data_IF_180520978404
#
_entry.id   IF_180520978404
#
_cell.length_a   1.000
_cell.length_b   1.000
_cell.length_c   1.000
_cell.angle_alpha   90.00
_cell.angle_beta   90.00
_cell.angle_gamma   90.00
#
_symmetry.space_group_name_H-M   'P 1'
#
loop_
_entity.id
_entity.type
_entity.pdbx_description
1 polymer ?
#
# COMPACT_ATOMS: atom_id res chain seq x y z
N UNK A 1 -7.45 1.28 31.25
CA UNK A 1 -7.04 0.44 31.94
C UNK A 1 -7.56 -1.05 31.95
N UNK A 2 -8.74 -1.12 32.12
CA UNK A 2 -8.90 -2.87 31.95
C UNK A 2 -8.49 -3.46 30.40
N UNK A 3 -8.27 -3.01 29.29
CA UNK A 3 -8.00 -3.72 28.16
C UNK A 3 -6.29 -4.08 28.45
N UNK A 4 -5.74 -2.85 28.56
CA UNK A 4 -4.50 -3.03 28.70
C UNK A 4 -3.73 -4.68 30.03
N UNK A 5 -4.52 -4.57 31.20
CA UNK A 5 -4.85 -6.03 31.61
C UNK A 5 -4.67 -7.18 30.95
N UNK A 6 -5.47 -7.24 30.37
CA UNK A 6 -6.44 -7.87 29.35
C UNK A 6 -4.83 -8.80 28.82
N UNK A 7 -4.29 -7.79 27.61
CA UNK A 7 -3.30 -8.18 27.01
C UNK A 7 -1.63 -8.27 27.60
N UNK A 8 -1.62 -8.35 28.84
CA UNK A 8 -0.53 -8.58 29.83
C UNK A 8 -0.95 -10.20 30.65
N UNK A 9 -1.97 -10.45 30.85
CA UNK A 9 -2.76 -11.93 31.46
C UNK A 9 -2.75 -12.61 30.21
N UNK A 10 -2.51 -12.84 28.87
CA UNK A 10 -2.76 -12.89 28.03
C UNK A 10 -1.34 -13.82 27.36
N UNK A 11 -0.34 -12.75 27.64
CA UNK A 11 1.08 -13.36 27.61
C UNK A 11 1.45 -13.97 28.92
N UNK A 12 0.83 -13.43 30.24
CA UNK A 12 1.62 -14.54 31.22
C UNK A 12 0.72 -16.22 31.37
N UNK A 13 -0.54 -16.20 30.17
CA UNK A 13 -0.90 -17.06 30.08
C UNK A 13 0.00 -18.85 28.85
N UNK A 14 0.30 -17.59 28.15
CA UNK A 14 1.27 -18.85 27.56
C UNK A 14 2.77 -19.32 27.90
N UNK A 15 3.40 -18.64 28.89
CA UNK A 15 4.16 -19.09 29.86
C UNK A 15 4.40 -20.23 29.87
N UNK A 16 3.54 -20.85 30.33
CA UNK A 16 3.11 -22.41 31.07
C UNK A 16 2.99 -23.28 30.30
N UNK A 17 3.35 -23.69 28.97
CA UNK A 17 2.83 -24.81 28.50
C UNK A 17 3.98 -25.30 27.45
N UNK A 18 5.18 -26.32 27.87
CA UNK A 18 6.51 -26.73 26.94
C UNK A 18 6.02 -27.31 25.65
N UNK A 19 5.09 -27.58 25.34
CA UNK A 19 4.94 -27.97 23.74
C UNK A 19 4.17 -26.88 23.00
N UNK A 20 4.15 -25.93 23.13
CA UNK A 20 3.46 -24.53 22.46
C UNK A 20 4.38 -24.38 21.52
N UNK A 21 3.61 -23.84 20.15
CA UNK A 21 3.59 -22.51 19.26
C UNK A 21 4.91 -22.18 19.98
N UNK A 22 5.90 -21.83 18.59
CA UNK A 22 6.71 -20.59 18.74
C UNK A 22 6.46 -18.99 18.92
N UNK A 23 5.73 -18.75 19.42
CA UNK A 23 5.09 -17.71 19.79
C UNK A 23 5.97 -16.44 20.05
N UNK A 24 5.83 -15.00 19.37
CA UNK A 24 7.06 -14.60 19.19
C UNK A 24 6.30 -13.10 19.23
N UNK A 25 6.31 -12.28 19.95
CA UNK A 25 5.88 -10.53 20.04
C UNK A 25 7.25 -9.84 19.13
N UNK A 26 6.82 -9.30 18.02
CA UNK A 26 7.51 -8.22 16.99
C UNK A 26 6.59 -6.97 17.13
N UNK A 27 7.30 -5.85 16.91
CA UNK A 27 7.02 -4.38 16.32
C UNK A 27 8.13 -3.78 15.93
N UNK A 28 8.14 -2.35 15.72
CA UNK A 28 8.20 -0.98 14.83
C UNK A 28 7.61 -0.52 15.37
N UNK A 29 8.84 0.86 15.69
CA UNK A 29 8.59 1.97 16.32
C UNK A 29 9.70 3.00 15.04
N UNK A 30 8.19 3.92 14.37
CA UNK A 30 8.82 4.79 13.58
C UNK A 30 8.64 6.04 13.87
N UNK A 31 9.20 6.98 14.12
CA UNK A 31 8.83 8.76 14.21
C UNK A 31 9.93 9.74 13.86
N UNK A 32 9.45 10.60 13.52
CA UNK A 32 10.13 11.56 12.92
C UNK A 32 9.64 12.91 12.55
N UNK A 33 10.04 13.62 11.71
CA UNK A 33 9.64 14.90 11.48
C UNK A 33 9.74 15.20 10.08
N UNK A 34 8.33 16.14 9.55
CA UNK A 34 8.19 16.19 8.29
C UNK A 34 8.30 17.26 7.63
N UNK A 35 9.12 18.02 6.82
CA UNK A 35 8.35 19.51 6.05
C UNK A 35 7.83 18.66 4.60
N UNK A 36 6.64 19.77 4.25
CA UNK A 36 6.02 19.64 3.13
C UNK A 36 5.87 20.48 2.58
N UNK A 37 5.91 21.22 1.47
CA UNK A 37 5.04 22.27 0.92
C UNK A 37 4.94 21.57 -0.45
N UNK A 38 3.08 21.89 -0.23
CA UNK A 38 2.42 21.64 -1.03
C UNK A 38 1.81 22.36 -1.90
N UNK A 39 1.84 22.64 -3.47
CA UNK A 39 1.37 23.62 -4.07
C UNK A 39 0.48 23.21 -4.72
N UNK A 40 -0.97 23.29 -4.54
CA UNK A 40 -2.02 22.65 -5.24
C UNK A 40 -2.56 23.60 -6.12
N UNK A 41 -2.00 24.15 -7.56
CA UNK A 41 -2.01 25.96 -7.80
C UNK A 41 -3.27 24.95 -9.09
N UNK A 42 -4.22 26.22 -9.06
CA UNK A 42 -5.60 25.98 -9.29
C UNK A 42 -5.42 27.17 -10.33
N UNK A 43 -5.12 26.84 -11.66
CA UNK A 43 -5.49 28.14 -13.00
C UNK A 43 -7.15 28.13 -13.21
N UNK A 44 -7.32 29.58 -13.14
CA UNK A 44 -8.24 30.00 -14.30
C UNK A 44 -9.30 31.07 -13.74
N UNK A 45 -9.44 30.69 -12.53
CA UNK A 45 -11.36 31.51 -12.09
C UNK A 45 -10.89 32.28 -9.60
N UNK A 46 -9.30 31.98 -9.65
CA UNK A 46 -9.42 33.13 -8.66
C UNK A 46 -9.10 32.03 -7.62
N UNK A 47 -9.49 31.13 -7.29
CA UNK A 47 -9.67 29.63 -6.61
C UNK A 47 -8.03 29.02 -5.94
N UNK A 48 -7.47 30.06 -6.14
CA UNK A 48 -6.04 29.18 -5.67
C UNK A 48 -5.85 28.72 -4.19
N UNK A 49 -5.44 27.24 -3.95
CA UNK A 49 -5.13 27.14 -2.68
C UNK A 49 -3.36 27.76 -2.67
N UNK A 50 -2.98 28.82 -2.18
CA UNK A 50 -1.52 29.21 -2.07
C UNK A 50 -0.79 27.49 -1.32
N UNK A 51 0.24 27.66 -2.24
CA UNK A 51 1.12 26.71 -1.20
C UNK A 51 1.06 26.74 0.04
N UNK A 52 1.11 25.53 0.40
CA UNK A 52 1.30 24.79 2.08
C UNK A 52 2.24 24.81 2.51
N UNK A 53 2.67 25.47 3.92
CA UNK A 53 3.59 24.90 4.70
C UNK A 53 3.47 24.33 5.47
N UNK A 54 3.89 23.17 5.83
CA UNK A 54 3.36 22.45 7.24
C UNK A 54 4.89 21.57 7.70
N UNK A 55 5.15 21.65 8.48
CA UNK A 55 5.88 21.20 9.68
C UNK A 55 5.01 20.56 10.79
N UNK A 56 5.51 18.65 10.80
CA UNK A 56 5.17 18.11 11.55
C UNK A 56 5.32 16.75 11.97
N UNK A 57 4.90 15.89 12.96
CA UNK A 57 6.09 15.01 13.70
C UNK A 57 5.06 13.82 12.88
N UNK A 58 5.19 12.84 12.57
CA UNK A 58 4.73 12.08 11.66
C UNK A 58 5.33 10.44 12.24
N UNK A 59 4.53 9.65 12.21
CA UNK A 59 4.74 8.17 12.39
C UNK A 59 4.51 7.14 11.65
N UNK A 60 6.00 6.38 11.04
CA UNK A 60 5.49 5.27 10.14
C UNK A 60 6.15 6.10 8.90
N UNK A 61 7.43 6.62 8.79
CA UNK A 61 7.52 7.57 7.64
C UNK A 61 7.99 6.49 6.54
N UNK A 62 8.86 5.50 7.39
CA UNK A 62 10.02 4.65 6.37
C UNK A 62 9.50 3.50 6.69
N UNK A 63 8.82 3.48 7.41
CA UNK A 63 7.85 1.79 8.09
C UNK A 63 6.95 2.04 8.86
N UNK A 64 5.77 1.76 8.51
CA UNK A 64 4.33 1.88 9.34
C UNK A 64 5.07 1.20 10.57
N UNK A 65 4.48 1.96 11.83
CA UNK A 65 4.58 1.77 13.18
C UNK A 65 3.46 0.61 13.44
N UNK A 66 4.09 -0.52 13.82
CA UNK A 66 3.06 -1.73 14.47
C UNK A 66 3.63 -2.38 15.24
N UNK A 67 2.85 -3.40 16.14
CA UNK A 67 3.43 -4.56 16.76
C UNK A 67 2.04 -5.70 16.38
N UNK A 68 2.36 -6.87 16.98
CA UNK A 68 2.43 -8.28 16.05
C UNK A 68 2.85 -9.15 16.88
N UNK A 69 2.04 -10.34 17.13
CA UNK A 69 1.57 -11.63 17.64
C UNK A 69 1.92 -13.20 16.52
N UNK A 70 2.77 -13.93 16.04
CA UNK A 70 2.99 -14.70 15.60
C UNK A 70 3.10 -15.89 16.15
N UNK A 71 2.76 -16.86 15.68
CA UNK A 71 2.90 -17.97 16.09
C UNK A 71 3.40 -19.51 14.87
N UNK A 72 3.80 -20.18 15.23
CA UNK A 72 3.75 -21.80 14.39
C UNK A 72 3.87 -22.63 15.25
N UNK A 73 2.79 -23.66 14.98
CA UNK A 73 2.85 -25.30 15.42
C UNK A 73 3.24 -26.54 14.31
N UNK A 74 4.22 -27.25 14.42
CA UNK A 74 4.12 -28.46 13.55
C UNK A 74 3.32 -29.52 14.18
N UNK A 75 2.69 -29.88 13.15
CA UNK A 75 1.67 -31.49 13.43
C UNK A 75 2.35 -32.38 12.66
N UNK A 76 3.39 -32.35 12.83
CA UNK A 76 4.21 -33.66 11.96
C UNK A 76 4.16 -33.61 10.52
N UNK A 77 4.88 -34.95 10.09
CA UNK A 77 4.72 -34.96 8.52
C UNK A 77 5.10 -33.65 7.73
N UNK A 78 5.65 -32.98 8.06
CA UNK A 78 6.40 -31.57 7.27
C UNK A 78 4.69 -30.64 7.11
N UNK A 79 3.98 -30.89 8.06
CA UNK A 79 2.55 -30.28 8.10
C UNK A 79 3.10 -28.92 9.68
N UNK A 80 2.68 -27.31 8.97
CA UNK A 80 2.61 -26.50 9.97
C UNK A 80 1.25 -25.61 9.49
N UNK A 81 0.80 -25.52 11.00
CA UNK A 81 -0.39 -24.66 11.32
C UNK A 81 0.45 -23.26 12.33
N UNK A 82 0.16 -21.94 11.73
CA UNK A 82 0.29 -20.88 12.35
C UNK A 82 -0.74 -19.41 11.99
N UNK A 83 0.04 -18.39 12.66
CA UNK A 83 -1.17 -17.47 12.79
C UNK A 83 -0.33 -16.07 12.71
N UNK A 84 -0.69 -14.90 12.41
CA UNK A 84 -0.38 -13.92 12.39
C UNK A 84 -1.28 -12.47 13.01
N UNK A 85 -1.49 -12.06 13.67
CA UNK A 85 -2.11 -10.96 13.97
C UNK A 85 -0.82 -9.87 13.94
N UNK A 86 -1.36 -8.42 13.47
CA UNK A 86 -0.77 -7.47 13.29
C UNK A 86 -1.44 -6.17 13.01
N UNK A 87 -1.08 -5.30 13.82
CA UNK A 87 -2.44 -3.75 14.40
C UNK A 87 -1.15 -3.00 14.43
N UNK A 88 -1.73 -1.80 13.68
CA UNK A 88 -1.15 -0.63 13.18
C UNK A 88 -1.32 0.71 14.28
N UNK A 89 0.28 1.25 14.73
CA UNK A 89 -0.11 2.73 15.69
C UNK A 89 0.43 3.63 15.10
N UNK A 90 0.01 5.17 15.35
CA UNK A 90 0.86 5.89 15.33
C UNK A 90 1.71 6.43 16.80
N UNK A 91 2.88 6.31 16.40
CA UNK A 91 3.63 6.57 17.31
C UNK A 91 3.89 7.94 17.76
N UNK A 92 3.42 9.00 16.89
CA UNK A 92 3.74 10.52 17.62
C UNK A 92 2.00 11.03 18.74
N UNK A 93 0.78 10.15 18.61
CA UNK A 93 0.09 10.41 19.22
C UNK A 93 -0.62 9.14 19.99
N UNK A 94 0.04 8.16 19.65
CA UNK A 94 -0.38 7.00 20.15
C UNK A 94 -1.66 6.04 19.86
N UNK A 95 -2.80 6.82 18.95
CA UNK A 95 -3.44 6.04 18.49
C UNK A 95 -3.60 5.02 17.47
N UNK A 96 -4.28 3.79 17.40
CA UNK A 96 -4.41 2.68 16.76
C UNK A 96 -5.33 3.32 15.48
N UNK A 97 -4.45 2.97 14.17
CA UNK A 97 -4.59 2.75 12.80
C UNK A 97 -5.58 1.94 12.37
N UNK A 98 -6.58 2.36 12.93
CA UNK A 98 -7.92 1.69 12.47
C UNK A 98 -8.57 0.65 13.19
N UNK A 99 -8.85 -0.35 13.27
CA UNK A 99 -9.76 -1.23 13.33
C UNK A 99 -8.21 -2.53 14.36
N UNK A 100 -8.37 -2.94 15.94
CA UNK A 100 -7.68 -3.80 15.93
C UNK A 100 -7.11 -4.80 15.00
N UNK A 101 -6.08 -5.13 14.74
CA UNK A 101 -4.98 -5.96 13.81
C UNK A 101 -5.25 -5.71 12.11
N UNK A 102 -5.34 -4.50 11.80
CA UNK A 102 -6.39 -3.52 10.92
C UNK A 102 -4.98 -3.64 9.71
N UNK A 103 -3.31 -4.47 9.90
CA UNK A 103 -2.49 -5.03 8.95
C UNK A 103 -2.99 -6.48 8.84
N UNK A 104 -2.56 -7.17 9.39
CA UNK A 104 -2.98 -8.73 9.51
C UNK A 104 -3.91 -9.32 10.22
N UNK A 105 -4.52 -10.06 9.82
CA UNK A 105 -5.48 -11.02 10.79
C UNK A 105 -5.52 -12.20 10.19
N UNK A 106 -4.56 -13.40 10.20
CA UNK A 106 -4.44 -14.63 9.49
C UNK A 106 -4.45 -16.21 10.02
N UNK A 107 -5.30 -16.99 9.93
CA UNK A 107 -4.54 -18.32 10.32
C UNK A 107 -3.79 -19.09 8.66
N UNK A 108 -3.08 -19.80 8.83
CA UNK A 108 -2.18 -20.55 7.86
C UNK A 108 -2.36 -21.88 8.14
N UNK A 109 -2.17 -22.67 7.23
CA UNK A 109 -1.50 -23.95 6.97
C UNK A 109 -0.35 -24.15 6.29
N UNK A 110 0.55 -24.57 6.25
CA UNK A 110 1.76 -24.87 5.30
C UNK A 110 2.13 -26.51 5.22
N UNK A 111 2.69 -26.96 4.11
CA UNK A 111 3.00 -28.48 3.70
C UNK A 111 4.01 -28.09 2.54
N UNK A 112 3.98 -29.50 1.98
CA UNK A 112 4.62 -29.91 0.69
C UNK A 112 3.80 -29.61 -0.37
N UNK A 113 2.49 -29.44 0.07
CA UNK A 113 1.36 -28.42 -1.27
C UNK A 113 1.86 -26.87 -1.34
N UNK A 114 2.68 -26.53 0.08
CA UNK A 114 2.65 -25.02 -0.03
C UNK A 114 1.74 -24.05 0.93
N UNK A 115 1.45 -23.21 1.36
CA UNK A 115 0.57 -22.36 2.36
C UNK A 115 -0.33 -21.61 1.71
N UNK A 116 -1.68 -22.04 2.75
CA UNK A 116 -2.91 -21.72 2.56
C UNK A 116 -3.34 -20.93 3.82
N UNK A 117 -3.50 -19.82 3.66
CA UNK A 117 -4.03 -18.73 4.41
C UNK A 117 -5.50 -18.61 4.33
N UNK A 118 -5.99 -17.85 5.00
CA UNK A 118 -7.22 -17.44 5.56
C UNK A 118 -7.44 -16.05 6.89
N UNK A 119 -7.99 -14.87 6.72
CA UNK A 119 -8.52 -14.08 7.01
C UNK A 119 -8.62 -12.40 6.54
N UNK A 120 -7.82 -11.81 7.58
CA UNK A 120 -7.38 -10.60 6.92
C UNK A 120 -6.08 -10.32 6.38
N UNK A 121 -5.64 -10.25 5.25
CA UNK A 121 -4.93 -10.73 4.63
C UNK A 121 -4.24 -9.01 3.73
N UNK A 122 -2.98 -8.80 3.41
CA UNK A 122 -2.41 -7.71 2.32
C UNK A 122 -2.49 -8.38 1.26
N UNK A 123 -2.58 -8.07 0.07
CA UNK A 123 -2.55 -8.23 -1.31
C UNK A 123 -0.96 -8.52 -1.60
N UNK A 124 -0.95 -9.04 -2.71
CA UNK A 124 0.68 -9.51 -3.14
C UNK A 124 1.07 -8.13 -3.66
N UNK A 125 0.13 -7.65 -4.37
CA UNK A 125 0.58 -6.17 -4.60
C UNK A 125 0.47 -4.89 -3.84
N UNK A 126 -0.01 -4.98 -2.11
CA UNK A 126 -0.22 -4.50 -1.15
C UNK A 126 1.54 -4.31 -0.57
N UNK A 127 1.51 -3.02 0.10
CA UNK A 127 2.82 -2.39 0.92
C UNK A 127 2.75 -3.44 2.67
N UNK A 128 1.48 -3.78 3.35
CA UNK A 128 1.39 -4.90 4.26
C UNK A 128 0.72 -5.77 4.13
N UNK A 129 1.68 -6.50 5.25
CA UNK A 129 0.93 -8.13 5.55
C UNK A 129 2.58 -9.21 5.08
N UNK A 130 2.58 -9.93 5.58
CA UNK A 130 3.80 -10.88 4.85
C UNK A 130 3.66 -12.13 3.56
N UNK A 131 2.53 -11.59 3.25
CA UNK A 131 2.38 -11.90 1.45
C UNK A 131 2.63 -11.08 0.60
N UNK A 132 3.26 -9.42 1.12
CA UNK A 132 3.52 -8.60 -0.17
C UNK A 132 4.34 -8.43 -0.65
N UNK A 133 4.67 -8.58 -2.20
CA UNK A 133 5.49 -8.43 -2.99
C UNK A 133 6.24 -7.19 -3.81
N UNK A 134 5.04 -6.59 -3.62
CA UNK A 134 4.93 -5.15 -4.13
C UNK A 134 6.30 -4.32 -4.26
N UNK A 135 6.96 -4.29 -2.51
CA UNK A 135 8.30 -3.39 -2.50
C UNK A 135 9.43 -3.93 -3.37
N UNK A 136 9.42 -5.35 -3.81
CA UNK A 136 10.39 -5.48 -4.80
C UNK A 136 10.83 -4.74 -6.05
N UNK A 137 9.87 -3.41 -6.28
CA UNK A 137 10.11 -2.75 -7.35
C UNK A 137 10.87 -1.12 -7.22
N UNK A 138 10.97 -1.08 -5.75
CA UNK A 138 11.59 0.08 -5.32
C UNK A 138 11.99 -0.29 -4.24
N UNK A 139 13.34 0.78 -4.28
CA UNK A 139 14.71 0.45 -2.87
C UNK A 139 13.89 1.47 -2.37
N UNK A 140 13.16 1.99 -2.09
CA UNK A 140 12.02 2.87 -0.79
C UNK A 140 11.11 2.13 -0.41
N UNK A 141 10.87 1.01 -1.40
CA UNK A 141 9.76 -0.54 -0.67
C UNK A 141 8.66 0.35 -1.03
N UNK A 142 7.66 0.13 -0.02
CA UNK A 142 5.91 0.56 -0.23
C UNK A 142 6.23 1.51 1.27
N UNK A 143 6.78 1.96 1.90
CA UNK A 143 6.79 2.93 2.72
C UNK A 143 7.90 3.97 2.04
N UNK A 144 8.28 5.22 3.23
CA UNK A 144 8.61 6.40 2.87
C UNK A 144 7.43 7.86 2.43
N UNK A 145 6.63 7.56 2.71
CA UNK A 145 5.35 8.59 2.87
C UNK A 145 4.71 8.93 1.28
N UNK A 146 4.00 9.58 1.01
CA UNK A 146 2.74 9.32 0.36
C UNK A 146 3.23 9.91 -0.75
N UNK A 147 4.45 10.42 -0.75
CA UNK A 147 5.23 11.10 -2.04
C UNK A 147 6.57 11.08 -2.26
N UNK A 148 7.16 9.43 -1.68
CA UNK A 148 8.44 9.78 -2.42
C UNK A 148 8.02 8.57 -3.41
N UNK A 149 9.06 7.81 -3.78
CA UNK A 149 9.55 7.10 -5.37
C UNK A 149 9.19 5.44 -5.27
N UNK A 150 8.58 5.94 -3.73
CA UNK A 150 7.90 3.76 -3.49
C UNK A 150 7.20 3.40 -4.64
N UNK A 151 6.77 2.09 -4.50
CA UNK A 151 6.06 1.30 -4.89
C UNK A 151 4.81 1.83 -5.29
N UNK A 152 3.96 2.31 -3.73
CA UNK A 152 2.75 2.50 -4.16
C UNK A 152 2.23 3.69 -5.15
N UNK A 153 3.58 4.78 -4.88
CA UNK A 153 3.13 6.09 -5.39
C UNK A 153 3.20 5.72 -7.15
N UNK A 154 4.38 5.32 -7.43
CA UNK A 154 4.56 4.93 -8.90
C UNK A 154 3.91 3.68 -9.58
N UNK A 155 3.45 2.81 -8.82
CA UNK A 155 3.21 1.65 -9.79
C UNK A 155 1.33 1.61 -8.85
N UNK A 156 0.45 2.29 -8.32
CA UNK A 156 -0.44 1.85 -7.33
C UNK A 156 -0.43 1.12 -6.12
N UNK A 157 -1.18 0.48 -5.49
CA UNK A 157 -1.02 -0.48 -4.63
C UNK A 157 -2.47 -1.09 -4.11
N UNK A 158 -2.87 -2.55 -3.74
CA UNK A 158 -4.25 -2.78 -3.30
C UNK A 158 -3.85 -3.14 -1.79
N UNK A 159 -4.60 -2.67 -0.84
CA UNK A 159 -4.18 -2.52 -0.13
C UNK A 159 -4.38 -3.96 0.97
N UNK A 160 -5.07 -4.08 1.91
CA UNK A 160 -5.51 -5.07 2.64
C UNK A 160 -7.03 -5.50 2.50
N UNK A 161 -7.26 -6.94 2.50
CA UNK A 161 -8.24 -7.21 1.92
C UNK A 161 -9.32 -8.32 3.23
N UNK A 162 -10.09 -7.87 3.72
CA UNK A 162 -10.97 -9.26 4.49
C UNK A 162 -11.47 -9.96 3.86
N UNK A 163 -11.98 -11.04 4.13
CA UNK A 163 -11.99 -12.84 4.31
C UNK A 163 -11.53 -12.60 2.73
N UNK A 164 -10.14 -12.92 2.88
CA UNK A 164 -8.87 -13.09 1.78
C UNK A 164 -9.07 -14.77 1.92
N UNK A 165 -9.06 -15.48 1.21
CA UNK A 165 -8.09 -16.80 1.09
C UNK A 165 -7.15 -16.28 -0.08
N UNK A 166 -5.73 -16.92 0.50
CA UNK A 166 -4.32 -16.74 -0.15
C UNK A 166 -3.92 -17.87 0.02
N UNK A 167 -2.85 -18.16 -1.57
CA UNK A 167 -2.81 -19.81 -1.37
C UNK A 167 -1.32 -19.12 -2.26
N UNK A 168 0.19 -20.10 -1.74
CA UNK A 168 1.71 -19.84 -2.43
C UNK A 168 1.51 -21.15 -2.95
N UNK A 169 2.54 -21.58 -3.64
CA UNK A 169 3.28 -23.14 -4.17
C UNK A 169 4.33 -22.68 -3.17
N UNK A 170 5.11 -24.40 -2.99
CA UNK A 170 6.26 -24.44 -2.86
C UNK A 170 7.57 -23.37 -3.62
N UNK A 171 8.60 -23.23 -3.30
CA UNK A 171 9.78 -22.81 -4.50
C UNK A 171 10.06 -23.98 -4.88
N UNK A 172 9.88 -23.52 -6.49
CA UNK A 172 10.17 -24.40 -7.32
C UNK A 172 11.15 -23.90 -8.08
N UNK A 173 12.96 -24.27 -8.56
CA UNK A 173 13.54 -23.81 -8.95
C UNK A 173 13.80 -22.24 -9.20
N UNK A 174 13.38 -21.78 -7.62
CA UNK A 174 13.56 -20.35 -7.91
C UNK A 174 11.86 -19.85 -7.86
N UNK A 175 11.36 -20.30 -8.71
CA UNK A 175 9.74 -19.50 -8.81
C UNK A 175 8.62 -20.22 -7.76
N UNK A 176 7.86 -18.93 -7.57
CA UNK A 176 6.83 -19.33 -6.64
C UNK A 176 5.62 -18.61 -7.16
N UNK A 177 3.98 -19.33 -7.06
CA UNK A 177 2.96 -18.43 -7.75
C UNK A 177 2.17 -18.35 -6.33
N UNK A 178 1.43 -17.37 -6.84
CA UNK A 178 0.43 -16.45 -5.90
C UNK A 178 -0.88 -17.03 -6.72
N UNK A 179 -1.88 -16.78 -5.89
CA UNK A 179 -3.27 -16.82 -5.81
C UNK A 179 -4.18 -15.98 -4.59
N UNK A 180 -5.09 -15.16 -4.71
CA UNK A 180 -5.19 -14.77 -3.88
C UNK A 180 -7.06 -14.04 -4.05
N UNK A 181 -7.88 -14.45 -3.61
CA UNK A 181 -9.04 -13.96 -3.53
C UNK A 181 -9.69 -13.21 -2.08
N UNK A 182 -10.49 -12.02 -2.37
CA UNK A 182 -10.97 -11.59 -0.94
C UNK A 182 -12.50 -11.54 -1.63
N UNK A 183 -13.12 -11.67 -0.60
CA UNK A 183 -14.89 -11.82 -0.81
C UNK A 183 -15.48 -10.21 -0.45
N UNK A 184 -14.43 -9.18 0.10
CA UNK A 184 -14.90 -8.07 0.62
C UNK A 184 -15.58 -8.18 1.90
N UNK A 185 -15.87 -7.20 2.76
CA UNK A 185 -16.30 -7.15 4.28
C UNK A 185 -17.92 -6.61 4.24
N UNK A 186 -18.73 -7.09 5.00
CA UNK A 186 -19.90 -6.45 5.29
C UNK A 186 -19.34 -4.91 5.65
N UNK A 187 -20.58 -4.34 5.06
CA UNK A 187 -20.67 -2.38 5.11
C UNK A 187 -21.83 -2.63 5.43
N UNK A 188 -21.49 -1.64 6.40
CA UNK A 188 -22.98 -1.07 6.71
C UNK A 188 -23.38 0.63 6.34
N UNK A 189 -23.66 1.12 5.80
CA UNK A 189 -24.09 2.68 5.71
C UNK A 189 -25.12 2.84 5.62
N UNK A 190 -25.59 4.52 6.37
CA UNK A 190 -26.86 5.00 5.91
C UNK A 190 -27.01 5.88 5.20
N UNK A 191 -27.96 5.80 4.29
CA UNK A 191 -28.57 6.90 3.44
C UNK A 191 -29.92 7.14 3.18
N UNK A 192 -30.25 8.38 3.44
CA UNK A 192 -32.00 8.48 2.89
C UNK A 192 -32.68 8.19 4.39
N UNK A 193 -32.45 7.70 5.29
CA UNK A 193 -33.03 6.89 6.62
C UNK A 193 -33.13 5.63 6.29
N UNK A 194 -32.47 5.08 5.06
CA UNK A 194 -32.61 3.65 4.53
C UNK A 194 -30.97 3.20 5.27
N UNK A 195 -30.61 2.21 5.81
CA UNK A 195 -29.59 1.09 6.06
C UNK A 195 -29.62 0.24 4.91
N UNK A 196 -28.31 0.33 4.24
CA UNK A 196 -27.63 0.03 3.03
C UNK A 196 -26.82 -0.76 3.80
N UNK A 197 -26.36 -2.45 3.07
CA UNK A 197 -25.44 -3.28 3.54
C UNK A 197 -25.19 -3.90 2.69
N UNK A 198 -23.57 -3.72 2.28
CA UNK A 198 -22.93 -4.44 1.35
C UNK A 198 -22.67 -5.53 2.19
N UNK A 199 -22.76 -7.27 1.35
CA UNK A 199 -23.01 -8.08 1.60
C UNK A 199 -21.46 -8.89 1.25
N UNK A 200 -20.93 -9.67 2.36
CA UNK A 200 -19.47 -10.37 1.51
C UNK A 200 -19.66 -11.33 0.65
N UNK A 201 -19.18 -11.68 -0.33
CA UNK A 201 -19.07 -12.28 -1.64
C UNK A 201 -20.17 -11.63 -2.42
N UNK A 202 -21.25 -10.76 -2.43
CA UNK A 202 -22.27 -10.24 -2.94
C UNK A 202 -21.61 -8.80 -3.87
N UNK A 203 -22.47 -8.83 -5.23
CA UNK A 203 -22.20 -7.14 -5.51
C UNK A 203 -22.95 -6.15 -5.10
N UNK A 204 -23.05 -6.60 -3.66
CA UNK A 204 -22.97 -5.19 -2.69
C UNK A 204 -21.47 -4.96 -1.88
N UNK A 205 -20.67 -5.94 -2.54
CA UNK A 205 -19.34 -5.37 -1.71
C UNK A 205 -18.22 -5.43 -2.84
N UNK A 206 -16.93 -5.21 -2.80
CA UNK A 206 -16.04 -5.12 -3.31
C UNK A 206 -15.41 -6.34 -3.29
N UNK A 207 -14.74 -6.99 -4.59
CA UNK A 207 -14.29 -8.36 -4.65
C UNK A 207 -12.74 -8.39 -5.38
N UNK A 208 -11.99 -8.61 -4.11
CA UNK A 208 -10.67 -8.55 -4.71
C UNK A 208 -10.12 -10.03 -5.73
N UNK A 209 -9.36 -9.98 -6.64
CA UNK A 209 -8.94 -11.34 -7.51
C UNK A 209 -7.56 -10.67 -7.49
N UNK A 210 -6.55 -11.72 -7.03
CA UNK A 210 -5.08 -11.26 -7.73
C UNK A 210 -4.62 -13.21 -8.02
N UNK A 211 -3.48 -12.51 -8.88
CA UNK A 211 -2.23 -13.95 -9.43
C UNK A 211 -1.20 -13.64 -9.82
N UNK A 212 -0.49 -14.17 -9.01
CA UNK A 212 1.26 -14.03 -8.85
C UNK A 212 2.32 -14.10 -9.46
N UNK A 213 3.42 -14.60 -9.63
CA UNK A 213 4.70 -15.23 -9.75
C UNK A 213 5.72 -14.27 -9.55
N UNK A 214 6.72 -14.70 -8.27
CA UNK A 214 8.39 -14.57 -8.17
C UNK A 214 9.03 -15.51 -8.67
N UNK A 215 10.36 -15.22 -8.63
CA UNK A 215 11.19 -15.45 -9.04
C UNK A 215 12.92 -15.29 -8.58
N UNK A 216 13.55 -16.13 -7.84
CA UNK A 216 14.44 -14.95 -7.12
C UNK A 216 15.31 -16.61 -7.26
N UNK A 217 17.12 -15.94 -7.56
CA UNK A 217 18.04 -16.53 -7.94
C UNK A 217 19.41 -15.74 -8.07
N UNK A 218 20.28 -15.98 -6.81
CA UNK A 218 20.93 -15.08 -6.40
C UNK A 218 20.98 -14.05 -6.52
N UNK A 219 21.88 -13.11 -7.10
CA UNK A 219 21.26 -11.80 -7.26
C UNK A 219 20.14 -11.05 -7.48
N UNK A 220 19.44 -12.12 -8.31
CA UNK A 220 18.12 -11.59 -9.12
C UNK A 220 16.82 -11.76 -8.35
N UNK A 221 16.02 -11.21 -8.22
CA UNK A 221 14.72 -11.14 -8.20
C UNK A 221 13.36 -10.55 -8.98
N UNK A 222 12.81 -11.34 -9.38
CA UNK A 222 11.67 -10.75 -10.29
C UNK A 222 9.71 -10.76 -9.32
N UNK A 223 9.29 -10.29 -10.27
CA UNK A 223 7.71 -9.85 -9.58
C UNK A 223 6.95 -9.69 -10.66
N UNK A 224 5.96 -10.63 -10.64
CA UNK A 224 5.08 -9.92 -11.93
C UNK A 224 3.57 -10.51 -11.13
N UNK A 225 2.29 -9.52 -11.48
CA UNK A 225 1.00 -10.16 -10.81
C UNK A 225 0.39 -9.02 -12.01
N UNK A 226 -0.80 -9.90 -11.57
CA UNK A 226 -2.73 -9.24 -12.42
C UNK A 226 -2.98 -9.35 -11.37
N UNK A 227 -3.93 -8.30 -11.11
CA UNK A 227 -4.69 -8.43 -10.01
C UNK A 227 -6.27 -7.31 -10.54
N UNK A 228 -7.34 -7.41 -9.63
CA UNK A 228 -8.96 -7.29 -10.55
C UNK A 228 -9.89 -6.74 -8.89
N UNK A 229 -9.99 -5.85 -9.26
CA UNK A 229 -11.14 -5.57 -8.01
C UNK A 229 -12.71 -5.28 -8.97
N UNK A 230 -13.24 -6.06 -8.32
CA UNK A 230 -14.55 -6.23 -8.83
C UNK A 230 -15.39 -5.68 -8.31
N UNK A 231 -15.81 -4.13 -8.56
CA UNK A 231 -16.42 -3.31 -8.03
C UNK A 231 -17.95 -3.83 -7.37
N UNK A 232 -18.21 -2.98 -6.57
CA UNK A 232 -19.77 -3.43 -5.74
C UNK A 232 -20.42 -2.49 -7.03
N UNK A 233 -22.02 -3.04 -7.55
CA UNK A 233 -22.62 -2.13 -8.19
C UNK A 233 -24.18 -2.56 -7.94
N UNK A 234 -23.98 -2.52 -6.07
CA UNK A 234 -25.45 -2.25 -5.62
C UNK A 234 -25.27 -2.32 -3.78
N UNK A 235 -26.19 -1.87 -3.51
CA UNK A 235 -25.51 -1.21 -1.75
C UNK A 235 -25.22 -0.23 -1.50
N UNK A 236 -24.36 -0.35 -0.20
CA UNK A 236 -24.05 0.91 0.27
C UNK A 236 -22.57 1.23 -0.05
N UNK A 237 -22.78 2.19 -1.38
CA UNK A 237 -21.50 2.18 -1.95
C UNK A 237 -21.65 1.49 -3.32
N UNK A 238 -22.49 0.70 -3.97
CA UNK A 238 -22.70 -0.05 -5.08
C UNK A 238 -22.65 1.30 -6.38
N UNK A 239 -21.99 1.17 -7.24
CA UNK A 239 -22.20 2.19 -8.22
C UNK A 239 -22.41 0.93 -9.85
N UNK A 240 -24.33 1.19 -10.33
CA UNK A 240 -24.34 -0.24 -11.23
C UNK A 240 -23.57 0.04 -12.32
N UNK A 241 -22.60 1.25 -12.65
CA UNK A 241 -21.98 1.23 -13.91
C UNK A 241 -20.81 1.47 -13.42
N UNK A 242 -19.88 0.67 -12.52
CA UNK A 242 -19.04 0.49 -12.33
C UNK A 242 -18.63 -0.43 -12.82
N UNK A 243 -17.10 -0.12 -13.64
CA UNK A 243 -16.34 -1.28 -14.60
C UNK A 243 -15.39 -2.48 -13.51
N UNK A 244 -14.97 -3.26 -13.31
CA UNK A 244 -14.40 -3.90 -12.79
C UNK A 244 -12.53 -3.27 -13.31
N UNK A 245 -11.59 -3.33 -12.25
CA UNK A 245 -10.41 -2.92 -12.27
C UNK A 245 -9.42 -4.07 -12.99
N UNK A 246 -8.28 -3.93 -13.82
CA UNK A 246 -7.41 -4.43 -14.00
C UNK A 246 -6.03 -3.58 -13.77
N UNK A 247 -5.38 -4.57 -13.25
CA UNK A 247 -3.67 -3.82 -12.72
C UNK A 247 -2.78 -5.09 -13.22
N UNK A 248 -1.69 -5.01 -14.17
CA UNK A 248 -0.55 -5.63 -14.41
C UNK A 248 0.71 -5.44 -14.27
N UNK A 249 1.56 -6.06 -12.85
CA UNK A 249 2.79 -5.17 -12.72
C UNK A 249 3.47 -6.17 -12.98
N UNK A 250 4.40 -5.86 -13.55
CA UNK A 250 6.53 -6.63 -13.85
C UNK A 250 7.49 -5.51 -13.34
N UNK A 251 8.36 -6.30 -12.31
CA UNK A 251 9.34 -5.69 -12.17
C UNK A 251 10.25 -6.69 -10.77
N UNK A 252 10.90 -6.37 -10.20
CA UNK A 252 11.98 -6.40 -9.63
C UNK A 252 13.11 -5.67 -9.77
N UNK A 253 14.27 -6.61 -8.89
CA UNK A 253 15.49 -5.71 -8.42
C UNK A 253 16.81 -7.04 -9.23
N UNK A 254 18.13 -6.43 -9.18
CA UNK A 254 19.35 -7.13 -9.02
C UNK A 254 20.10 -6.38 -8.02
N UNK A 255 20.88 -7.38 -7.77
CA UNK A 255 21.75 -6.76 -6.06
C UNK A 255 23.38 -7.03 -7.59
N UNK A 256 24.47 -6.06 -7.60
CA UNK A 256 25.25 -6.04 -7.95
C UNK A 256 26.59 -6.07 -7.20
N UNK A 257 26.41 -5.89 -5.85
CA UNK A 257 26.93 -5.72 -4.83
C UNK A 257 27.66 -4.60 -4.22
N UNK A 258 27.78 -3.59 -5.15
CA UNK A 258 28.64 -1.74 -5.14
C UNK A 258 26.50 -1.28 -5.18
N UNK A 259 25.59 -1.62 -5.61
CA UNK A 259 24.49 -1.43 -5.79
C UNK A 259 23.61 -2.31 -6.22
N UNK A 260 22.13 -1.71 -5.87
CA UNK A 260 20.88 -2.88 -5.71
C UNK A 260 20.01 -2.06 -7.12
N UNK A 261 20.04 -2.36 -7.72
CA UNK A 261 18.99 -1.82 -8.72
C UNK A 261 17.73 -2.25 -9.08
N UNK A 262 16.47 -1.47 -8.55
CA UNK A 262 15.17 -2.18 -8.88
C UNK A 262 14.40 -1.02 -10.48
N UNK A 263 13.33 -2.26 -10.85
CA UNK A 263 13.20 -1.51 -11.44
C UNK A 263 11.49 -1.89 -11.55
N UNK A 264 10.22 -1.33 -12.74
CA UNK A 264 9.35 -1.88 -12.92
C UNK A 264 8.50 -1.09 -13.21
N UNK A 265 7.54 -1.94 -13.93
CA UNK A 265 6.39 -0.85 -14.97
C UNK A 265 4.89 -1.32 -14.53
N UNK A 266 4.01 -0.57 -14.51
CA UNK A 266 2.45 -0.97 -14.47
C UNK A 266 2.02 -0.56 -15.42
N UNK A 267 0.51 -1.53 -15.95
CA UNK A 267 -0.20 -1.03 -17.01
C UNK A 267 -1.76 -1.26 -15.78
N UNK A 268 -2.63 -0.03 -16.04
CA UNK A 268 -4.01 -0.04 -15.07
C UNK A 268 -5.44 0.24 -15.75
N UNK A 269 -5.96 -0.38 -15.85
CA UNK A 269 -7.42 0.01 -16.23
C UNK A 269 -8.48 0.17 -14.75
N UNK A 270 -9.72 1.20 -15.11
CA UNK A 270 -10.34 1.26 -13.84
C UNK A 270 -9.55 1.23 -12.30
N UNK A 271 -8.59 2.22 -12.46
CA UNK A 271 -8.09 1.63 -11.03
C UNK A 271 -8.42 3.09 -10.39
N UNK A 272 -8.65 2.72 -9.06
CA UNK A 272 -8.87 4.32 -8.12
C UNK A 272 -7.65 4.74 -8.39
N UNK A 273 -7.93 6.48 -8.60
CA UNK A 273 -6.62 7.33 -8.78
C UNK A 273 -5.94 7.03 -7.16
N UNK A 274 -6.96 7.04 -5.88
CA UNK A 274 -6.27 7.12 -4.59
C UNK A 274 -5.99 6.13 -4.35
N UNK A 275 -5.52 4.48 -5.25
CA UNK A 275 -4.38 3.53 -5.17
C UNK A 275 -2.89 4.16 -5.74
N UNK A 276 -3.03 5.38 -6.22
CA UNK A 276 -1.57 6.15 -6.24
C UNK A 276 -1.06 6.80 -5.58
N UNK A 277 -0.67 7.48 -4.28
CA UNK A 277 -0.79 8.22 -3.56
C UNK A 277 0.06 9.02 -4.32
N UNK A 278 -0.03 10.41 -4.18
CA UNK A 278 0.15 11.80 -4.53
C UNK A 278 -0.19 12.81 -4.42
N UNK A 279 0.07 13.83 -5.07
CA UNK A 279 -0.04 15.56 -5.50
C UNK A 279 -1.44 15.45 -6.26
N UNK A 280 -1.72 14.49 -7.17
CA UNK A 280 -3.15 14.66 -7.53
C UNK A 280 -4.42 13.97 -6.61
N UNK A 281 -4.00 12.70 -5.97
CA UNK A 281 -4.58 12.34 -5.14
C UNK A 281 -5.48 13.63 -3.83
N UNK A 282 -4.60 14.03 -3.60
CA UNK A 282 -4.59 15.30 -2.69
C UNK A 282 -5.62 16.33 -2.72
N UNK A 283 -5.04 16.96 -4.50
CA UNK A 283 -5.83 17.95 -4.98
C UNK A 283 -7.46 17.49 -5.60
N UNK A 284 -7.53 16.33 -5.94
CA UNK A 284 -8.88 15.77 -6.12
C UNK A 284 -9.94 15.95 -4.79
N UNK A 285 -9.16 15.33 -3.38
CA UNK A 285 -9.94 15.95 -2.25
C UNK A 285 -9.78 16.95 -1.54
N UNK A 286 -9.20 18.04 -1.97
CA UNK A 286 -9.14 19.26 -1.41
C UNK A 286 -10.36 20.22 -2.28
N UNK A 287 -10.45 19.96 -3.27
CA UNK A 287 -11.84 20.45 -4.39
C UNK A 287 -13.15 20.01 -4.00
N UNK A 288 -13.26 19.04 -2.75
CA UNK A 288 -14.78 18.63 -1.99
C UNK A 288 -15.45 18.05 -3.45
N UNK A 289 -14.47 17.79 -3.91
CA UNK A 289 -15.04 16.21 -5.36
C UNK A 289 -15.76 15.60 -4.50
N UNK A 290 -16.22 15.50 -3.32
CA UNK A 290 -16.86 14.40 -2.26
C UNK A 290 -17.03 13.29 -3.20
N UNK A 291 -17.36 13.17 -4.51
CA UNK A 291 -18.11 12.00 -5.17
C UNK A 291 -17.03 11.71 -6.61
N UNK A 292 -15.66 12.41 -6.59
CA UNK A 292 -14.98 11.86 -7.67
C UNK A 292 -13.65 11.76 -7.28
N UNK A 293 -13.14 12.60 -5.92
CA UNK A 293 -11.75 12.30 -5.38
C UNK A 293 -11.21 10.71 -4.89
N UNK A 294 -12.27 9.94 -4.02
CA UNK A 294 -11.49 8.48 -3.44
C UNK A 294 -11.94 8.18 -4.83
N UNK A 295 -13.42 7.92 -5.54
CA UNK A 295 -13.78 7.29 -6.90
C UNK A 295 -13.02 7.58 -8.08
N UNK A 296 -12.54 8.97 -8.52
CA UNK A 296 -12.50 8.71 -9.31
C UNK A 296 -11.21 7.43 -10.34
N UNK A 297 -11.57 6.97 -11.46
CA UNK A 297 -11.20 5.82 -11.84
C UNK A 297 -10.38 6.16 -12.76
N UNK A 298 -9.20 5.71 -13.10
CA UNK A 298 -7.61 5.69 -14.68
C UNK A 298 -7.44 4.65 -15.17
N UNK A 299 -6.91 5.35 -15.97
CA UNK A 299 -6.15 3.76 -17.46
C UNK A 299 -5.23 4.82 -17.68
N UNK A 300 -4.30 3.71 -17.71
CA UNK A 300 -2.75 4.22 -17.88
C UNK A 300 -1.38 2.92 -17.75
N UNK A 301 -0.47 3.59 -17.56
CA UNK A 301 0.56 3.15 -17.18
C UNK A 301 1.29 3.46 -16.56
N UNK A 302 2.87 3.04 -15.95
CA UNK A 302 3.72 3.62 -14.72
C UNK A 302 5.28 3.18 -14.98
N UNK A 303 6.06 3.57 -14.89
CA UNK A 303 7.36 3.21 -14.59
C UNK A 303 8.47 3.82 -13.63
N UNK A 304 9.22 2.63 -13.47
CA UNK A 304 10.43 3.41 -11.96
C UNK A 304 11.20 2.43 -12.26
N UNK A 305 12.34 3.51 -11.80
CA UNK A 305 14.04 2.96 -11.69
C UNK A 305 14.54 3.61 -10.35
N UNK A 306 14.81 2.76 -9.34
CA UNK A 306 15.31 2.99 -7.95
C UNK A 306 16.81 2.54 -7.20
N UNK A 307 17.62 3.14 -6.55
CA UNK A 307 19.13 1.95 -6.51
C UNK A 307 19.11 2.62 -5.00
N UNK A 308 19.41 1.38 -4.06
CA UNK A 308 20.19 1.47 -2.95
C UNK A 308 21.53 1.15 -3.19
N UNK A 309 22.64 2.11 -2.61
CA UNK A 309 23.81 2.18 -2.99
C UNK A 309 24.70 2.21 -1.67
N UNK A 310 25.36 1.33 -1.19
CA UNK A 310 26.26 1.10 0.45
C UNK A 310 26.88 2.39 0.17
N UNK A 311 26.92 3.04 1.34
CA UNK A 311 28.34 4.73 1.14
C UNK A 311 28.02 4.84 2.48
N UNK A 312 29.26 5.19 3.05
CA UNK A 312 29.87 5.82 5.17
C UNK A 312 29.19 4.71 5.38
N UNK A 313 28.97 3.34 5.41
CA UNK A 313 28.61 2.84 7.01
C UNK A 313 27.05 2.96 6.48
N UNK A 314 26.15 3.46 6.09
CA UNK A 314 24.89 3.17 5.59
C UNK A 314 24.62 3.19 4.33
N UNK A 315 23.49 3.49 3.61
CA UNK A 315 23.30 3.29 2.29
C UNK A 315 22.01 4.77 1.66
N UNK A 316 22.33 5.16 1.08
CA UNK A 316 21.49 6.42 -0.26
C UNK A 316 20.93 5.69 -1.14
N UNK A 317 19.48 5.83 -0.94
CA UNK A 317 18.37 5.35 -1.99
C UNK A 317 18.21 6.68 -2.40
N UNK A 318 18.54 5.85 -3.99
CA UNK A 318 17.55 6.94 -5.14
C UNK A 318 16.55 6.68 -5.94
N UNK A 319 15.34 7.11 -6.57
CA UNK A 319 14.54 6.85 -7.01
C UNK A 319 13.71 7.56 -8.02
N UNK A 320 12.96 7.62 -9.15
CA UNK A 320 12.38 8.72 -9.86
C UNK A 320 11.24 7.16 -10.75
N UNK A 321 10.46 8.25 -10.76
CA UNK A 321 9.21 7.78 -11.42
C UNK A 321 8.26 8.20 -12.50
N UNK A 322 7.27 7.68 -13.12
CA UNK A 322 6.64 8.70 -14.50
C UNK A 322 5.32 7.62 -14.24
N UNK A 323 4.14 8.35 -14.38
CA UNK A 323 3.11 7.96 -14.59
C UNK A 323 1.89 8.81 -15.88
N UNK A 324 1.50 8.26 -16.66
CA UNK A 324 0.71 8.77 -17.99
C UNK A 324 -0.38 7.98 -17.54
N UNK A 325 -1.70 8.71 -17.82
CA UNK A 325 -3.00 8.33 -17.26
C UNK A 325 -4.24 9.13 -17.83
N UNK A 326 -5.19 8.94 -17.94
CA UNK A 326 -6.34 9.36 -18.01
C UNK A 326 -7.48 9.03 -17.41
N UNK A 327 -8.35 9.48 -17.63
CA UNK A 327 -9.87 9.01 -17.19
C UNK A 327 -10.59 7.68 -17.70
N UNK A 328 -10.54 6.65 -16.68
CA UNK A 328 -11.27 5.47 -17.30
C UNK A 328 -12.56 6.14 -17.76
N UNK A 329 -13.03 4.57 -18.88
CA UNK A 329 -14.15 4.47 -19.07
C UNK A 329 -15.43 4.72 -18.24
N UNK A 330 -15.40 4.31 -17.29
CA UNK A 330 -16.22 4.59 -16.50
C UNK A 330 -16.61 5.59 -15.96
N UNK A 331 -16.02 6.94 -15.88
CA UNK A 331 -16.09 7.98 -15.23
C UNK A 331 -16.39 8.52 -16.37
N UNK A 332 -16.82 8.09 -17.76
CA UNK A 332 -17.52 8.78 -18.88
C UNK A 332 -18.75 8.83 -18.43
N UNK A 333 -19.00 7.63 -18.49
CA UNK A 333 -20.67 7.07 -18.09
C UNK A 333 -21.13 8.22 -16.95
N UNK A 334 -20.48 8.06 -15.65
CA UNK A 334 -21.05 8.24 -14.45
C UNK A 334 -20.79 9.90 -13.88
N UNK A 335 -20.11 10.57 -15.12
CA UNK A 335 -19.04 11.70 -14.97
C UNK A 335 -18.63 12.83 -15.87
N UNK A 336 -19.70 12.80 -16.74
CA UNK A 336 -19.46 13.19 -18.27
C UNK A 336 -18.35 14.56 -18.11
N UNK A 337 -18.57 15.62 -17.44
CA UNK A 337 -17.71 16.28 -17.46
C UNK A 337 -15.45 16.17 -16.72
N UNK A 338 -15.78 15.16 -16.40
CA UNK A 338 -14.40 14.31 -16.26
C UNK A 338 -13.81 13.10 -17.18
N UNK A 339 -14.92 13.00 -18.08
CA UNK A 339 -14.36 12.05 -18.89
C UNK A 339 -12.72 12.32 -19.80
N UNK A 340 -12.48 13.43 -19.79
CA UNK A 340 -11.32 13.90 -21.03
C UNK A 340 -10.35 14.45 -20.01
N UNK A 341 -10.18 13.59 -18.69
CA UNK A 341 -8.95 14.17 -17.70
C UNK A 341 -7.85 13.17 -18.20
N UNK A 342 -7.05 14.00 -18.44
CA UNK A 342 -5.25 13.23 -18.55
C UNK A 342 -4.24 13.59 -17.29
N UNK A 343 -3.83 13.03 -16.94
CA UNK A 343 -3.24 12.95 -15.13
C UNK A 343 -1.67 12.47 -15.81
N UNK A 344 -1.01 13.20 -15.58
CA UNK A 344 0.70 12.88 -15.67
C UNK A 344 1.59 12.88 -14.73
N UNK A 345 2.51 11.87 -14.19
CA UNK A 345 3.16 12.25 -13.16
C UNK A 345 4.77 12.13 -13.14
N UNK A 346 5.22 13.06 -12.46
CA UNK A 346 6.64 12.41 -12.25
C UNK A 346 7.17 12.98 -10.85
N UNK A 347 7.90 11.86 -10.38
CA UNK A 347 8.43 11.62 -9.07
C UNK A 347 10.05 11.44 -8.90
N UNK A 348 10.94 11.88 -8.27
CA UNK A 348 12.14 11.81 -8.00
C UNK A 348 12.71 12.34 -5.92
N UNK A 349 13.21 10.98 -5.83
CA UNK A 349 13.43 11.09 -4.18
C UNK A 349 15.03 10.55 -3.97
N UNK A 350 15.39 11.16 -3.14
CA UNK A 350 17.30 10.69 -2.72
C UNK A 350 16.45 10.68 -1.09
N UNK A 351 17.45 9.63 -0.78
CA UNK A 351 17.89 9.62 0.69
C UNK A 351 19.22 9.09 1.57
N UNK A 352 19.19 8.82 2.66
CA UNK A 352 20.34 7.97 3.20
C UNK A 352 19.43 7.67 4.05
N UNK A 353 19.89 6.34 4.69
CA UNK A 353 19.31 5.29 5.77
C UNK A 353 20.73 4.95 6.45
N UNK A 354 21.51 5.14 7.66
CA UNK A 354 22.31 4.77 8.75
C UNK A 354 21.61 3.73 9.92
N UNK A 355 22.28 3.14 9.78
CA UNK A 355 22.42 1.88 10.96
C UNK A 355 23.12 2.08 12.06
N UNK A 356 22.86 2.33 13.41
CA UNK A 356 23.40 1.92 14.69
C UNK A 356 23.50 0.87 14.82
N UNK A 357 22.30 0.15 14.55
CA UNK A 357 22.11 -1.63 15.30
C UNK A 357 21.28 -2.00 13.67
N UNK A 358 21.34 -3.59 14.15
CA UNK A 358 20.30 -4.31 13.09
C UNK A 358 18.86 -4.12 13.48
N UNK A 359 18.99 -3.59 14.59
CA UNK A 359 17.28 -3.15 14.79
C UNK A 359 17.05 -1.35 14.90
N UNK A 360 18.01 -0.41 14.92
CA UNK A 360 17.91 0.85 15.65
C UNK A 360 18.42 1.81 14.09
N UNK A 361 17.97 2.07 13.42
CA UNK A 361 18.62 3.50 12.45
C UNK A 361 17.75 4.65 12.15
N UNK A 362 18.43 5.78 11.81
CA UNK A 362 17.99 7.01 11.54
C UNK A 362 18.25 7.02 10.42
N UNK A 363 17.32 7.77 9.27
CA UNK A 363 16.85 8.06 7.94
C UNK A 363 16.54 9.94 7.47
N UNK A 364 16.69 10.15 6.43
CA UNK A 364 16.42 10.99 5.90
C UNK A 364 16.11 10.98 4.50
N UNK A 365 15.23 11.80 3.80
CA UNK A 365 14.68 11.27 2.44
C UNK A 365 14.19 12.97 1.93
N UNK A 366 14.64 13.46 1.04
CA UNK A 366 13.97 14.52 0.01
C UNK A 366 13.30 14.20 -1.17
N UNK A 367 12.36 14.83 -1.28
CA UNK A 367 11.41 14.10 -2.52
C UNK A 367 10.79 15.25 -3.10
N UNK A 368 10.43 14.96 -4.33
CA UNK A 368 9.68 15.54 -5.32
C UNK A 368 8.87 15.02 -6.37
N UNK A 369 7.28 15.46 -5.95
CA UNK A 369 6.19 14.58 -6.81
C UNK A 369 5.58 15.93 -7.62
N UNK A 370 5.10 15.93 -8.72
CA UNK A 370 4.35 16.57 -9.28
C UNK A 370 3.46 15.95 -10.52
N UNK A 371 2.36 16.15 -10.39
CA UNK A 371 1.32 15.68 -11.01
C UNK A 371 1.11 17.29 -12.68
N UNK A 372 0.65 16.84 -13.25
CA UNK A 372 0.14 17.76 -14.53
C UNK A 372 -1.84 17.02 -14.92
N UNK A 373 -2.24 18.01 -14.77
CA UNK A 373 -3.82 17.65 -14.53
C UNK A 373 -4.03 18.47 -15.63
N UNK A 374 -4.66 17.87 -17.08
CA UNK A 374 -5.28 18.42 -18.23
C UNK A 374 -6.78 18.45 -18.28
N UNK A 375 -7.78 18.84 -18.11
CA UNK A 375 -9.54 18.98 -18.40
C UNK A 375 -9.73 19.61 -18.97
N UNK A 376 -10.48 18.93 -20.20
CA UNK A 376 -11.02 19.21 -21.18
C UNK A 376 -12.20 19.63 -21.47
N UNK A 377 -12.90 19.26 -19.83
CA UNK A 377 -14.36 19.67 -20.13
C UNK A 377 -14.69 21.46 -19.87
N UNK A 378 -16.26 21.55 -20.04
CA UNK A 378 -17.01 23.76 -19.79
C UNK A 378 -16.04 24.19 -18.84
N UNK A 379 -15.08 23.53 -17.86
CA UNK A 379 -14.45 24.45 -17.01
C UNK A 379 -12.89 24.66 -17.56
N UNK A 380 -12.48 24.61 -18.80
CA UNK A 380 -11.23 24.33 -19.32
C UNK A 380 -9.92 24.73 -17.95
N UNK A 381 -9.98 24.01 -17.68
CA UNK A 381 -8.80 24.11 -15.70
C UNK A 381 -7.94 23.13 -16.12
N UNK A 382 -7.04 23.32 -15.96
CA UNK A 382 -5.52 22.76 -15.75
C UNK A 382 -4.93 23.18 -14.55
N UNK A 383 -4.11 21.68 -13.83
CA UNK A 383 -3.54 21.88 -12.10
C UNK A 383 -2.44 21.63 -12.35
N UNK A 384 -1.21 22.08 -12.04
CA UNK A 384 -0.13 21.32 -11.53
C UNK A 384 0.19 21.18 -10.09
N UNK A 385 -0.82 20.41 -9.16
CA UNK A 385 -0.37 20.49 -8.29
C UNK A 385 1.07 19.76 -7.98
N UNK A 386 1.76 20.07 -7.20
CA UNK A 386 3.17 19.40 -6.40
C UNK A 386 3.33 19.33 -4.78
N UNK A 387 4.45 18.51 -4.60
CA UNK A 387 4.73 17.97 -3.02
C UNK A 387 6.46 18.17 -3.22
N UNK A 388 6.94 18.81 -2.81
CA UNK A 388 8.34 19.21 -2.25
C UNK A 388 8.29 18.74 -0.44
N UNK A 389 9.15 17.78 -0.15
CA UNK A 389 9.10 16.84 1.22
C UNK A 389 10.50 16.75 1.38
N UNK A 390 10.32 16.99 2.81
CA UNK A 390 12.17 16.50 3.27
C UNK A 390 11.66 16.12 4.79
N UNK A 391 12.13 14.79 5.22
CA UNK A 391 11.88 13.65 6.02
C UNK A 391 12.88 13.57 6.94
N UNK A 392 13.08 13.43 7.78
CA UNK A 392 14.37 13.00 9.11
C UNK A 392 13.17 12.16 10.44
N UNK A 393 13.69 10.66 10.32
CA UNK A 393 12.95 10.02 11.66
C UNK A 393 13.93 8.91 11.87
N UNK A 394 13.70 8.26 12.98
CA UNK A 394 14.39 7.15 13.76
C UNK A 394 13.51 6.20 13.76
N UNK A 395 14.04 4.61 13.36
CA UNK A 395 13.32 3.65 13.22
C UNK A 395 14.00 2.00 14.20
N UNK A 396 13.05 2.22 15.53
CA UNK A 396 13.41 1.13 15.77
C UNK A 396 12.34 -0.43 15.47
N UNK A 397 13.40 -1.69 15.46
CA UNK A 397 12.46 -3.08 15.16
C UNK A 397 12.81 -4.08 17.06
N UNK A 398 12.15 -4.30 17.06
CA UNK A 398 12.24 -4.96 18.55
C UNK A 398 11.05 -6.80 18.32
#
# INVERSE_FOLDING_TARGET
MKKTLAAVAVLGAFAGSALAADVQLYGIVDTGVRYLNSDMDVNKDGVGVDAVDKFSMESGMASGSRWGIKGVEELGNGLTVGFVLEDGFTSDNGAEKGVMFDRESSLFIEGGFGKLALGRIGSINGGVSSWALHGMMSAFGTSWGSYAAQADVVFGGAGQWDNMIAYQTPSFAGFKVYAQYGMGSQVTSKADGKTLVGVENESSSDRYYALGASYANGPLNLYLAVDSINYATAGAGGDPLADDSLTVRLGGNFDFEVAKIFAGVAYFDEAKLSTFSGASSDWFASYNIDRVGSAFKIKGWSVGVSGNIPAAGGQILVGAGYMDAEAADSVADTQANWKDTEISRWIVSAGYDYPFSKRTDIYGVVTYNQDSIDHASQFDTSADPSVFGVMVGLRHKF
#
